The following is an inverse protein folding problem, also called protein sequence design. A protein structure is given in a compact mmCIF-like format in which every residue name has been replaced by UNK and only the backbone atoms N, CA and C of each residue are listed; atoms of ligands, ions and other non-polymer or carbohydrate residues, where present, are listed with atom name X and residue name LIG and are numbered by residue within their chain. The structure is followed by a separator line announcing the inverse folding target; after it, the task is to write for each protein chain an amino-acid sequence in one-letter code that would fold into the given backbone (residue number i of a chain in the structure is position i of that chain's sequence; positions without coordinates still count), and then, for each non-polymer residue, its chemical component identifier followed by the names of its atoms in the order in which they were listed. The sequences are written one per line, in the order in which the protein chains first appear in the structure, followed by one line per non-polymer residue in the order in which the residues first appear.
data_IF_863322485588
#
_entry.id   IF_863322485588
#
_cell.length_a   1.000
_cell.length_b   1.000
_cell.length_c   1.000
_cell.angle_alpha   90.00
_cell.angle_beta   90.00
_cell.angle_gamma   90.00
#
_symmetry.space_group_name_H-M   'P 1'
#
loop_
_entity.id
_entity.type
_entity.pdbx_description
1 polymer ?
#
# COMPACT_ATOMS: atom_id res chain seq x y z
N UNK A 1 11.33 -10.00 12.83
CA UNK A 1 9.99 -10.57 13.31
C UNK A 1 9.27 -9.48 13.08
N UNK A 2 9.65 -7.96 13.40
CA UNK A 2 8.26 -6.31 13.65
C UNK A 2 7.92 -6.55 11.83
N UNK A 3 8.64 -6.73 10.93
CA UNK A 3 8.05 -6.42 9.55
C UNK A 3 7.15 -7.70 9.33
N UNK A 4 6.99 -9.03 9.86
CA UNK A 4 6.89 -9.97 9.25
C UNK A 4 5.06 -9.99 9.83
N UNK A 5 5.05 -9.52 11.20
CA UNK A 5 4.09 -8.60 11.91
C UNK A 5 3.44 -8.03 11.17
N UNK A 6 4.03 -7.21 10.75
CA UNK A 6 3.78 -5.73 9.93
C UNK A 6 3.19 -6.21 8.55
N UNK A 7 3.34 -7.24 8.40
CA UNK A 7 2.81 -7.14 6.63
C UNK A 7 1.67 -8.04 6.91
N UNK A 8 1.37 -8.71 8.05
CA UNK A 8 0.03 -9.50 8.51
C UNK A 8 -0.83 -8.99 8.85
N UNK A 9 -0.45 -7.43 9.37
CA UNK A 9 -1.12 -6.31 9.59
C UNK A 9 -1.76 -5.77 8.76
N UNK A 10 -1.00 -5.73 7.45
CA UNK A 10 -1.19 -4.79 6.14
C UNK A 10 -2.31 -5.62 5.26
N UNK A 11 -2.27 -7.07 5.61
CA UNK A 11 -3.28 -7.31 4.88
C UNK A 11 -4.92 -6.90 5.64
N UNK A 12 -4.82 -7.13 6.87
CA UNK A 12 -6.44 -6.90 7.40
C UNK A 12 -6.64 -5.03 6.79
N UNK A 13 -5.51 -4.21 6.64
CA UNK A 13 -5.83 -3.02 6.04
C UNK A 13 -6.17 -2.78 5.04
N UNK A 14 -5.59 -3.87 4.24
CA UNK A 14 -6.12 -3.59 2.78
C UNK A 14 -7.37 -4.16 2.80
N UNK A 15 -8.00 -5.38 3.55
CA UNK A 15 -9.23 -5.62 3.86
C UNK A 15 -9.94 -4.43 3.98
N UNK A 16 -9.84 -3.64 4.98
CA UNK A 16 -10.45 -2.49 5.59
C UNK A 16 -10.60 -1.26 4.73
N UNK A 17 -9.53 -1.10 4.00
CA UNK A 17 -9.71 -0.18 2.22
C UNK A 17 -10.34 -0.68 1.41
N UNK A 18 -10.61 -1.92 1.42
CA UNK A 18 -11.34 -2.67 0.67
C UNK A 18 -12.81 -2.44 0.76
N UNK A 19 -13.42 -2.64 2.17
CA UNK A 19 -14.78 -2.74 2.28
C UNK A 19 -15.20 -1.13 2.65
N UNK A 20 -13.74 0.06 2.63
CA UNK A 20 -14.21 1.48 2.14
C UNK A 20 -14.67 1.36 0.70
N UNK A 21 -14.05 0.97 0.17
CA UNK A 21 -14.31 1.10 -1.51
C UNK A 21 -15.60 0.33 -2.07
N UNK A 22 -16.04 -1.01 -0.96
CA UNK A 22 -17.76 -1.10 -1.24
C UNK A 22 -18.54 0.05 -0.80
N UNK A 23 -18.23 0.71 0.39
CA UNK A 23 -19.03 1.95 0.83
C UNK A 23 -18.68 3.15 0.52
N UNK A 24 -18.61 3.36 -0.64
CA UNK A 24 -18.03 4.52 -1.37
C UNK A 24 -18.76 5.62 -1.42
N UNK A 25 -20.04 5.37 -1.43
CA UNK A 25 -21.06 6.46 -1.32
C UNK A 25 -21.30 6.83 0.04
N UNK A 26 -21.42 6.28 1.27
CA UNK A 26 -21.34 6.89 2.59
C UNK A 26 -20.06 7.94 2.91
N UNK A 27 -18.74 7.41 2.38
CA UNK A 27 -17.55 8.01 2.43
C UNK A 27 -17.42 9.46 1.95
N UNK A 28 -17.95 9.18 0.58
CA UNK A 28 -18.41 10.18 0.01
C UNK A 28 -19.03 11.46 0.11
N UNK A 29 -20.53 10.92 0.92
CA UNK A 29 -21.36 11.93 1.64
C UNK A 29 -21.00 12.71 2.74
N UNK A 30 -19.85 12.00 3.33
CA UNK A 30 -19.85 12.40 5.01
C UNK A 30 -17.86 13.56 4.52
N UNK A 31 -17.26 13.23 3.63
CA UNK A 31 -16.42 13.90 3.21
C UNK A 31 -17.06 15.13 2.27
N UNK A 32 -18.02 14.87 1.47
CA UNK A 32 -18.55 16.18 1.03
C UNK A 32 -19.73 17.12 2.01
N UNK A 33 -19.95 16.34 3.06
CA UNK A 33 -20.27 17.62 4.26
C UNK A 33 -19.38 18.50 4.82
N UNK A 34 -18.71 17.72 4.90
CA UNK A 34 -17.29 18.23 5.79
C UNK A 34 -17.09 19.52 4.64
N UNK A 35 -16.48 19.00 3.43
CA UNK A 35 -16.22 19.96 3.00
C UNK A 35 -17.20 21.43 2.31
N UNK A 36 -18.46 20.84 2.47
CA UNK A 36 -19.39 21.99 2.45
C UNK A 36 -19.38 23.02 3.32
N UNK A 37 -19.05 22.31 4.93
CA UNK A 37 -18.61 23.13 6.09
C UNK A 37 -17.86 24.07 6.44
N UNK A 38 -16.46 23.38 5.73
CA UNK A 38 -15.67 24.35 5.92
C UNK A 38 -15.18 25.36 4.56
N UNK A 39 -16.47 25.18 3.08
CA UNK A 39 -16.82 25.97 1.96
C UNK A 39 -17.28 27.47 2.82
N UNK A 40 -18.30 26.74 3.47
CA UNK A 40 -19.17 27.85 4.12
C UNK A 40 -18.65 29.17 4.99
N UNK A 41 -17.79 28.53 5.70
CA UNK A 41 -16.98 29.24 6.70
C UNK A 41 -15.47 30.38 5.85
N UNK A 42 -15.41 29.53 4.79
CA UNK A 42 -13.88 30.28 4.07
C UNK A 42 -15.03 30.92 2.41
N UNK A 43 -16.35 31.01 2.73
CA UNK A 43 -17.31 31.82 1.45
C UNK A 43 -16.51 31.01 0.10
N UNK A 44 -16.59 30.11 0.31
CA UNK A 44 -15.93 29.34 -0.94
C UNK A 44 -17.32 28.25 -1.78
N UNK A 45 -17.78 28.58 -2.81
CA UNK A 45 -18.52 27.47 -3.43
C UNK A 45 -17.58 26.37 -3.72
N UNK A 46 -18.59 25.20 -3.83
CA UNK A 46 -17.47 23.60 -4.23
C UNK A 46 -18.59 23.76 -5.59
N UNK A 47 -17.30 23.64 -6.63
CA UNK A 47 -17.92 23.61 -7.89
C UNK A 47 -17.27 22.46 -8.84
N UNK A 48 -17.95 21.52 -9.76
CA UNK A 48 -17.05 21.04 -10.56
C UNK A 48 -15.94 22.18 -11.71
N UNK A 49 -14.29 21.60 -11.33
CA UNK A 49 -13.93 22.33 -11.80
C UNK A 49 -14.04 22.16 -13.34
N UNK A 50 -13.26 23.36 -14.12
CA UNK A 50 -13.80 23.49 -15.77
C UNK A 50 -13.31 22.20 -16.57
N UNK A 51 -14.46 21.31 -16.86
CA UNK A 51 -13.86 20.61 -18.03
C UNK A 51 -13.83 20.54 -19.53
N UNK A 52 -12.60 20.21 -19.55
CA UNK A 52 -12.30 21.22 -21.08
C UNK A 52 -13.13 19.75 -21.85
N UNK A 53 -12.75 20.12 -23.03
CA UNK A 53 -13.25 19.09 -24.27
C UNK A 53 -11.99 18.08 -24.80
N UNK A 54 -10.80 18.09 -24.20
CA UNK A 54 -9.57 16.91 -24.42
C UNK A 54 -8.76 17.16 -23.19
N UNK A 55 -8.78 16.53 -22.29
CA UNK A 55 -7.73 15.97 -21.22
C UNK A 55 -7.03 14.96 -21.24
N UNK A 56 -5.99 14.45 -21.27
CA UNK A 56 -4.81 13.50 -21.91
C UNK A 56 -4.39 12.94 -20.63
N UNK A 57 -4.29 13.20 -19.31
CA UNK A 57 -4.02 12.93 -17.94
C UNK A 57 -4.61 12.92 -16.88
N UNK A 58 -6.01 13.09 -17.06
CA UNK A 58 -7.18 12.99 -15.90
C UNK A 58 -8.52 12.54 -16.70
N UNK A 59 -9.52 11.92 -15.68
CA UNK A 59 -10.57 11.25 -16.26
C UNK A 59 -11.02 12.61 -16.52
N UNK A 60 -12.35 12.46 -17.39
CA UNK A 60 -13.26 13.94 -17.85
C UNK A 60 -14.76 13.03 -17.83
N UNK A 61 -14.89 12.65 -17.04
CA UNK A 61 -16.40 12.03 -16.54
C UNK A 61 -17.83 13.54 -16.63
N UNK A 62 -18.45 12.78 -17.45
CA UNK A 62 -19.77 13.74 -17.80
C UNK A 62 -20.29 13.40 -16.68
N UNK A 63 -20.60 14.53 -15.91
CA UNK A 63 -21.18 14.48 -14.39
C UNK A 63 -21.53 15.89 -14.01
N UNK A 64 -23.07 15.87 -13.61
CA UNK A 64 -23.16 16.86 -12.93
C UNK A 64 -23.58 17.65 -11.66
N UNK A 65 -22.79 16.97 -10.87
CA UNK A 65 -22.76 17.45 -9.34
C UNK A 65 -21.35 16.87 -8.93
N UNK A 66 -20.49 18.01 -7.95
CA UNK A 66 -19.78 18.14 -7.50
C UNK A 66 -19.21 17.13 -6.86
N UNK A 67 -20.09 16.57 -6.12
CA UNK A 67 -19.97 14.74 -5.43
C UNK A 67 -19.59 13.83 -6.43
N UNK A 68 -20.27 14.08 -7.79
CA UNK A 68 -19.69 12.48 -8.17
C UNK A 68 -18.99 13.03 -9.45
N UNK A 69 -18.35 14.34 -9.27
CA UNK A 69 -17.55 14.94 -9.86
C UNK A 69 -15.83 14.07 -9.02
N UNK A 70 -15.66 14.32 -7.99
CA UNK A 70 -14.67 14.24 -6.93
C UNK A 70 -14.61 12.54 -6.46
N UNK A 71 -15.98 12.06 -6.51
CA UNK A 71 -15.82 10.72 -6.30
C UNK A 71 -15.09 9.94 -7.10
N UNK A 72 -15.49 10.31 -8.82
CA UNK A 72 -14.83 9.38 -10.21
C UNK A 72 -13.16 9.84 -10.37
N UNK A 73 -13.11 11.19 -10.17
CA UNK A 73 -11.93 11.76 -10.83
C UNK A 73 -11.01 11.59 -8.88
N UNK A 74 -11.33 11.64 -7.59
CA UNK A 74 -10.20 11.24 -6.85
C UNK A 74 -10.35 10.37 -6.29
N UNK A 75 -11.46 10.30 -5.49
CA UNK A 75 -11.90 9.20 -4.25
C UNK A 75 -11.65 7.63 -4.56
N UNK A 76 -12.36 7.17 -5.81
CA UNK A 76 -12.58 6.23 -6.58
C UNK A 76 -10.81 5.92 -7.28
N UNK A 77 -10.18 6.29 -7.87
CA UNK A 77 -8.91 6.12 -7.87
C UNK A 77 -7.62 5.88 -7.13
N UNK A 78 -7.75 7.16 -6.09
CA UNK A 78 -7.31 7.07 -4.97
C UNK A 78 -7.34 5.78 -3.65
N UNK A 79 -8.51 5.27 -3.86
CA UNK A 79 -8.44 4.33 -2.91
C UNK A 79 -8.11 3.19 -4.02
N UNK A 80 -8.43 2.80 -4.99
CA UNK A 80 -8.07 1.53 -5.86
C UNK A 80 -6.37 1.70 -5.84
N UNK A 81 -5.67 2.79 -6.41
CA UNK A 81 -4.07 3.07 -6.38
C UNK A 81 -3.38 2.77 -4.68
N UNK A 82 -4.08 3.09 -3.70
CA UNK A 82 -3.29 2.73 -2.73
C UNK A 82 -3.94 1.35 -2.10
N UNK A 83 -4.93 1.05 -1.97
CA UNK A 83 -4.91 -0.39 -2.58
C UNK A 83 -4.11 -1.77 -2.71
N UNK A 84 -4.00 -1.38 -4.07
CA UNK A 84 -3.06 -1.82 -5.14
C UNK A 84 -1.56 -1.91 -4.61
N UNK A 85 -0.93 -0.59 -4.33
CA UNK A 85 -0.08 -0.25 -3.62
C UNK A 85 0.63 -1.22 -2.84
N UNK A 86 -0.25 -0.90 -1.53
CA UNK A 86 -0.60 -2.07 -0.35
C UNK A 86 -0.27 -3.50 -0.98
N UNK A 87 -1.12 -4.15 -1.87
CA UNK A 87 -1.32 -5.47 -1.66
C UNK A 87 0.26 -5.90 -2.91
N UNK A 88 0.87 -4.81 -3.72
CA UNK A 88 2.19 -4.83 -4.87
C UNK A 88 3.00 -5.22 -3.57
N UNK A 89 3.51 -4.40 -2.51
CA UNK A 89 4.31 -4.31 -1.82
C UNK A 89 4.40 -5.12 -0.47
N UNK A 90 3.64 -5.95 -0.02
CA UNK A 90 3.20 -6.39 1.14
C UNK A 90 2.53 -8.04 0.61
N UNK A 91 2.46 -8.40 -0.40
CA UNK A 91 1.88 -9.52 -0.86
C UNK A 91 3.07 -10.36 -0.46
N UNK A 92 2.61 -11.83 -0.64
CA UNK A 92 3.23 -12.98 -0.03
C UNK A 92 4.50 -13.32 -1.22
N UNK A 93 4.26 -13.13 -2.40
CA UNK A 93 5.24 -13.06 -3.34
C UNK A 93 6.88 -11.75 -2.77
N UNK A 94 6.24 -11.13 -1.98
CA UNK A 94 7.54 -10.37 -1.84
C UNK A 94 8.48 -10.71 -0.09
N UNK A 95 7.64 -11.81 0.06
CA UNK A 95 8.00 -12.49 1.16
C UNK A 95 9.64 -12.30 1.45
N UNK A 96 10.17 -12.84 0.73
CA UNK A 96 11.92 -12.64 0.90
C UNK A 96 12.71 -11.53 0.67
N UNK A 97 11.64 -10.62 0.42
CA UNK A 97 12.09 -9.05 0.88
C UNK A 97 12.31 -8.28 2.08
N UNK A 98 10.66 -9.10 2.82
CA UNK A 98 10.52 -8.95 4.16
C UNK A 98 11.74 -9.27 4.81
N UNK A 99 11.89 -10.92 4.24
CA UNK A 99 12.72 -11.34 5.00
C UNK A 99 14.98 -10.88 5.23
N UNK A 100 14.79 -10.26 4.18
CA UNK A 100 16.04 -9.25 4.14
C UNK A 100 16.44 -9.08 5.84
N UNK A 101 15.54 -8.29 6.69
CA UNK A 101 15.69 -7.70 7.94
C UNK A 101 16.42 -8.97 8.39
N UNK A 102 16.38 -10.28 8.55
CA UNK A 102 16.98 -11.36 8.78
C UNK A 102 18.58 -11.46 9.15
N UNK A 103 19.09 -10.94 8.23
CA UNK A 103 19.91 -10.93 7.52
C UNK A 103 21.32 -9.47 8.37
N UNK A 104 20.29 -8.96 8.81
CA UNK A 104 20.82 -7.91 10.16
C UNK A 104 22.17 -8.48 10.90
N UNK A 105 23.67 -7.79 10.95
CA UNK A 105 24.12 -8.46 11.80
C UNK A 105 23.77 -9.19 13.31
N UNK A 106 23.41 -8.23 13.57
CA UNK A 106 22.21 -8.36 15.15
C UNK A 106 21.78 -9.40 15.28
N UNK A 107 20.83 -10.09 14.52
CA UNK A 107 19.62 -10.73 14.16
C UNK A 107 20.55 -12.33 13.77
N UNK A 108 21.57 -11.68 12.62
CA UNK A 108 22.01 -13.25 12.38
C UNK A 108 23.06 -14.18 13.34
N UNK A 109 23.11 -13.77 14.32
CA UNK A 109 24.15 -14.08 15.59
C UNK A 109 23.00 -14.82 16.60
N UNK A 110 22.04 -14.30 16.63
CA UNK A 110 20.99 -14.72 17.90
C UNK A 110 19.64 -16.01 17.01
N UNK A 111 19.50 -15.77 16.11
CA UNK A 111 18.41 -16.98 15.11
C UNK A 111 19.67 -18.18 15.56
N UNK A 112 18.49 -19.45 14.98
CA UNK A 112 18.88 -20.67 14.84
C UNK A 112 19.24 -20.65 13.38
N UNK A 113 20.59 -21.60 13.15
CA UNK A 113 21.01 -21.80 11.96
C UNK A 113 20.13 -22.44 10.87
N UNK A 114 18.99 -22.82 11.36
CA UNK A 114 17.88 -23.44 10.18
C UNK A 114 17.10 -22.80 9.85
N UNK A 115 17.16 -21.49 10.43
CA UNK A 115 15.78 -20.12 10.24
C UNK A 115 16.34 -19.19 9.01
N UNK A 116 17.91 -19.38 9.85
CA UNK A 116 18.75 -18.41 8.73
C UNK A 116 19.34 -19.28 7.45
N UNK A 117 19.33 -20.67 7.13
CA UNK A 117 19.33 -21.62 6.23
C UNK A 117 17.97 -20.96 5.50
N UNK A 118 17.34 -21.41 5.46
CA UNK A 118 15.70 -21.14 4.98
C UNK A 118 15.60 -20.06 4.59
N UNK A 119 15.27 -19.05 5.23
CA UNK A 119 15.48 -17.78 4.86
C UNK A 119 16.47 -17.54 3.78
N UNK A 120 17.45 -17.83 4.15
CA UNK A 120 18.70 -17.34 2.94
C UNK A 120 18.67 -18.31 1.77
N UNK A 121 17.98 -19.16 1.78
CA UNK A 121 17.71 -20.22 0.14
C UNK A 121 16.83 -19.16 -0.23
N UNK A 122 15.30 -18.87 0.37
CA UNK A 122 14.26 -17.85 0.06
C UNK A 122 14.51 -16.77 -0.52
N UNK A 123 15.68 -15.96 0.39
CA UNK A 123 16.28 -14.90 -0.86
C UNK A 123 17.39 -15.33 -1.79
N UNK A 124 18.33 -15.99 -1.74
CA UNK A 124 19.10 -16.28 -2.63
C UNK A 124 18.43 -16.60 -3.97
N UNK A 125 17.12 -17.71 -3.89
CA UNK A 125 16.40 -18.04 -5.40
C UNK A 125 15.26 -16.50 -5.68
N UNK A 126 14.77 -15.86 -4.32
CA UNK A 126 14.26 -14.52 -5.20
C UNK A 126 15.33 -13.41 -5.71
N UNK A 127 16.36 -13.35 -5.55
CA UNK A 127 17.35 -12.39 -5.53
C UNK A 127 18.52 -13.09 -6.77
N UNK A 128 18.07 -14.25 -7.17
CA UNK A 128 19.26 -14.88 -7.63
C UNK A 128 20.66 -14.94 -7.72
N UNK A 129 20.78 -14.75 -5.77
CA UNK A 129 22.25 -14.42 -5.67
C UNK A 129 22.68 -15.36 -5.10
N UNK A 130 24.00 -16.27 -5.84
CA UNK A 130 24.98 -17.47 -5.58
C UNK A 130 25.64 -17.59 -3.91
N UNK A 131 25.83 -18.67 -3.17
CA UNK A 131 26.39 -18.84 -2.16
C UNK A 131 26.14 -18.13 -0.91
N UNK A 132 25.09 -17.49 -0.88
CA UNK A 132 24.52 -16.39 0.61
C UNK A 132 24.43 -17.58 1.48
N UNK A 133 23.62 -18.59 1.44
CA UNK A 133 23.56 -19.49 2.65
C UNK A 133 24.78 -19.77 3.11
N UNK A 134 26.00 -20.33 2.72
CA UNK A 134 27.38 -20.09 3.03
C UNK A 134 27.89 -19.05 3.64
N UNK A 135 27.79 -18.47 2.68
CA UNK A 135 28.15 -16.85 3.77
C UNK A 135 27.52 -16.78 4.96
N UNK A 136 26.23 -17.10 5.31
CA UNK A 136 25.76 -16.65 6.62
C UNK A 136 25.77 -17.76 7.74
N UNK A 137 26.30 -18.71 7.45
CA UNK A 137 26.78 -19.85 8.41
C UNK A 137 28.05 -18.99 8.79
N UNK A 138 29.11 -18.43 8.22
CA UNK A 138 30.26 -18.02 8.51
C UNK A 138 29.75 -16.79 9.16
N UNK A 139 28.60 -15.76 8.92
CA UNK A 139 28.12 -14.97 9.77
C UNK A 139 28.15 -14.93 10.86
N UNK A 140 27.29 -16.54 11.16
CA UNK A 140 26.46 -16.37 12.43
C UNK A 140 27.42 -17.12 13.29
N UNK A 141 29.06 -17.59 12.65
CA UNK A 141 30.05 -17.99 13.76
C UNK A 141 30.84 -17.10 14.17
N UNK A 142 30.88 -15.40 13.84
CA UNK A 142 31.33 -14.79 14.17
C UNK A 142 30.55 -13.84 14.95
#
# INVERSE_FOLDING_TARGET
MYLVKCSQQIEHIVELVGKHRDKVEETVEAIMNEMKAIGIELDVEIRVPRLVTKQSFRVNPLVSTPEQYFKISILIPYLDSFCNSLKERFSRKQGPAIELQTLHPTKVRVLSVDILQSSGTAIADFYNITNLTRELELWHRF
#
